data_IF_751961894055
#
_entry.id   IF_751961894055
#
_cell.length_a   1.000
_cell.length_b   1.000
_cell.length_c   1.000
_cell.angle_alpha   90.00
_cell.angle_beta   90.00
_cell.angle_gamma   90.00
#
_symmetry.space_group_name_H-M   'P 1'
#
loop_
_entity.id
_entity.type
_entity.pdbx_description
1 polymer ?
#
# COMPACT_ATOMS: atom_id res chain seq x y z
N UNK A 1 15.15 10.59 25.97
CA UNK A 1 14.57 10.60 24.44
C UNK A 1 15.39 9.83 23.20
N UNK A 2 15.30 8.63 23.09
CA UNK A 2 15.92 8.59 21.43
C UNK A 2 15.44 8.74 20.65
N UNK A 3 16.55 9.50 19.87
CA UNK A 3 17.03 10.27 18.85
C UNK A 3 15.66 9.64 17.63
N UNK A 4 14.61 9.89 17.18
CA UNK A 4 13.49 9.38 15.93
C UNK A 4 14.60 9.45 14.72
N UNK A 5 14.80 8.49 14.28
CA UNK A 5 15.84 8.20 13.06
C UNK A 5 15.10 8.67 11.69
N UNK A 6 15.47 10.18 11.62
CA UNK A 6 15.49 10.64 10.67
C UNK A 6 15.98 9.60 9.19
N UNK A 7 15.36 8.96 8.52
CA UNK A 7 15.24 8.15 7.66
C UNK A 7 16.26 9.22 6.42
N UNK A 8 17.08 9.12 6.35
CA UNK A 8 17.94 9.43 5.33
C UNK A 8 18.09 8.72 4.35
N UNK A 9 17.87 8.64 3.31
CA UNK A 9 17.90 7.65 1.98
C UNK A 9 19.55 7.73 1.96
N UNK A 10 20.26 6.76 1.71
CA UNK A 10 21.33 6.92 0.86
C UNK A 10 20.93 7.89 -0.07
N UNK A 11 22.12 8.95 -0.18
CA UNK A 11 21.48 9.99 -1.00
C UNK A 11 21.05 10.09 -2.46
N UNK A 12 21.39 8.99 -2.87
CA UNK A 12 21.71 8.43 -4.02
C UNK A 12 21.01 7.42 -5.23
N UNK A 13 20.01 6.59 -4.26
CA UNK A 13 18.98 5.72 -4.67
C UNK A 13 17.81 5.67 -4.91
N UNK A 14 17.29 5.93 -5.95
CA UNK A 14 15.68 6.07 -6.44
C UNK A 14 15.45 5.16 -4.97
N UNK A 15 14.23 5.44 -4.29
CA UNK A 15 12.90 4.26 -4.59
C UNK A 15 12.15 4.72 -3.91
N UNK A 16 10.93 4.04 -4.16
CA UNK A 16 9.21 4.12 -3.59
C UNK A 16 9.07 3.04 -2.42
N UNK A 17 8.86 3.75 -1.18
CA UNK A 17 8.55 3.08 -0.03
C UNK A 17 6.79 2.42 -0.65
N UNK A 18 6.54 1.05 -0.15
CA UNK A 18 5.24 0.73 0.05
C UNK A 18 5.25 0.05 1.32
N UNK A 19 4.48 0.94 2.39
CA UNK A 19 4.32 0.31 4.11
C UNK A 19 2.82 0.20 4.23
N UNK A 20 2.79 -0.64 5.14
CA UNK A 20 1.71 -0.87 6.02
C UNK A 20 0.90 0.05 6.96
N UNK A 21 -0.40 0.49 6.97
CA UNK A 21 -0.86 1.56 7.85
C UNK A 21 -0.66 0.47 9.16
N UNK A 22 -0.60 1.11 10.43
CA UNK A 22 -0.14 0.09 12.00
C UNK A 22 -1.74 -0.12 12.73
N UNK A 23 -2.87 -0.44 12.08
CA UNK A 23 -3.71 -1.28 11.98
C UNK A 23 -4.51 -2.06 11.22
N UNK A 24 -5.20 -2.94 11.07
CA UNK A 24 -6.02 -3.48 9.78
C UNK A 24 -7.10 -2.68 9.76
N UNK A 25 -8.06 -2.42 8.72
CA UNK A 25 -8.88 -1.44 8.62
C UNK A 25 -10.50 -2.09 7.55
N UNK A 26 -11.51 -1.52 8.19
CA UNK A 26 -12.11 -2.17 7.46
C UNK A 26 -12.50 -1.58 6.03
N UNK A 27 -13.58 -1.69 5.12
CA UNK A 27 -13.75 -0.82 3.86
C UNK A 27 -14.64 0.18 4.34
N UNK A 28 -14.84 0.90 5.52
CA UNK A 28 -15.53 1.76 6.08
C UNK A 28 -14.36 3.12 5.85
N UNK A 29 -13.52 3.00 5.46
CA UNK A 29 -12.20 4.30 5.55
C UNK A 29 -12.51 5.76 5.47
N UNK A 30 -13.61 6.13 5.72
CA UNK A 30 -14.34 7.25 5.18
C UNK A 30 -13.89 8.20 3.94
N UNK A 31 -13.91 6.84 3.21
CA UNK A 31 -13.55 7.24 1.36
C UNK A 31 -12.11 7.33 1.25
N UNK A 32 -11.75 7.14 -0.13
CA UNK A 32 -10.20 7.06 -0.50
C UNK A 32 -9.59 8.49 0.16
N UNK A 33 -10.10 9.48 0.61
CA UNK A 33 -9.51 10.52 1.51
C UNK A 33 -9.33 10.28 3.14
N UNK A 34 -9.57 9.28 3.71
CA UNK A 34 -9.72 9.11 4.82
C UNK A 34 -8.52 8.39 4.76
N UNK A 35 -8.31 7.04 4.14
CA UNK A 35 -7.60 6.31 3.79
C UNK A 35 -6.09 7.26 3.62
N UNK A 36 -6.01 7.70 2.61
CA UNK A 36 -5.00 8.75 1.83
C UNK A 36 -4.47 9.99 3.40
N UNK A 37 -5.35 10.39 3.84
CA UNK A 37 -5.13 10.70 5.21
C UNK A 37 -4.24 10.08 6.28
N UNK A 38 -4.73 8.61 6.58
CA UNK A 38 -4.24 7.60 7.37
C UNK A 38 -2.52 7.62 7.07
N UNK A 39 -2.44 7.24 5.84
CA UNK A 39 -1.14 7.45 4.89
C UNK A 39 -0.04 8.51 5.13
N UNK A 40 -0.72 9.10 5.26
CA UNK A 40 0.23 10.50 5.71
C UNK A 40 0.51 10.81 6.73
N UNK A 41 -0.84 11.05 7.47
CA UNK A 41 -0.27 11.24 9.42
C UNK A 41 0.50 10.09 9.55
N UNK A 42 0.41 8.70 9.50
CA UNK A 42 1.79 8.01 10.32
C UNK A 42 3.00 7.81 9.41
N UNK A 43 3.20 7.87 7.88
CA UNK A 43 3.88 8.68 7.76
C UNK A 43 4.99 9.83 8.30
N UNK A 44 4.48 10.60 8.23
CA UNK A 44 4.78 11.61 9.03
C UNK A 44 5.15 11.24 10.70
N UNK A 45 4.74 10.97 11.22
CA UNK A 45 4.54 10.37 13.04
C UNK A 45 6.20 9.67 12.70
N UNK A 46 6.30 8.95 11.78
CA UNK A 46 8.08 8.39 11.71
C UNK A 46 8.86 8.84 11.11
N UNK A 47 9.16 10.05 10.66
CA UNK A 47 9.97 11.19 10.06
C UNK A 47 10.15 11.09 8.55
N UNK A 48 8.94 9.76 7.80
CA UNK A 48 9.22 9.90 6.35
C UNK A 48 9.13 11.38 5.69
N UNK A 49 9.73 11.76 4.80
CA UNK A 49 9.21 12.94 3.98
C UNK A 49 8.92 12.56 2.85
N UNK A 50 8.24 11.54 2.00
CA UNK A 50 7.92 11.17 1.08
C UNK A 50 6.25 11.97 1.38
N UNK A 51 5.81 11.85 -0.20
CA UNK A 51 4.38 12.12 -0.88
C UNK A 51 3.28 10.86 -0.20
N UNK A 52 3.11 10.12 1.14
CA UNK A 52 1.85 8.41 0.96
C UNK A 52 0.43 8.73 0.40
N UNK A 53 0.35 7.67 -0.36
CA UNK A 53 -1.65 7.76 -0.73
C UNK A 53 -1.68 6.07 -0.60
N UNK A 54 -2.81 6.29 -0.39
CA UNK A 54 -3.66 4.42 -0.17
C UNK A 54 -3.08 3.89 -1.27
N UNK A 55 -2.71 2.57 -1.14
CA UNK A 55 -2.88 1.68 -2.35
C UNK A 55 -4.09 1.32 -2.43
N UNK A 56 -4.90 2.08 -3.01
CA UNK A 56 -6.58 1.56 -3.85
C UNK A 56 -7.06 2.12 -4.12
N UNK A 57 -7.38 1.60 -5.05
CA UNK A 57 -8.11 2.20 -6.55
C UNK A 57 -9.22 3.17 -5.57
N UNK A 58 -9.82 3.90 -6.66
CA UNK A 58 -11.56 4.44 -5.89
C UNK A 58 -12.38 5.04 -7.12
N UNK A 59 -13.34 5.56 -7.03
CA UNK A 59 -14.29 6.17 -8.05
C UNK A 59 -13.67 6.64 -8.98
N UNK A 60 -12.62 7.76 -8.89
CA UNK A 60 -12.36 8.47 -10.02
C UNK A 60 -10.87 8.21 -10.90
N UNK A 61 -10.23 7.00 -9.66
CA UNK A 61 -8.71 6.82 -9.18
C UNK A 61 -8.09 5.39 -9.81
N UNK A 62 -7.76 4.94 -10.76
CA UNK A 62 -7.45 3.11 -10.81
C UNK A 62 -5.45 3.47 -10.00
N UNK A 63 -5.73 2.00 -9.55
CA UNK A 63 -4.29 1.97 -8.56
C UNK A 63 -2.95 2.29 -9.26
N UNK A 64 -2.83 1.63 -10.43
CA UNK A 64 -1.62 1.90 -11.43
C UNK A 64 -1.07 3.63 -11.38
N UNK A 65 -2.79 4.15 -11.66
CA UNK A 65 -2.37 5.76 -11.86
C UNK A 65 -1.61 6.66 -10.82
N UNK A 66 -1.80 6.04 -9.04
CA UNK A 66 -1.17 6.77 -7.70
C UNK A 66 0.33 7.21 -8.50
N UNK A 67 1.10 6.76 -8.52
CA UNK A 67 2.38 6.58 -8.52
C UNK A 67 2.58 7.33 -10.11
N UNK A 68 3.17 8.56 -9.57
CA UNK A 68 3.88 9.73 -10.83
C UNK A 68 4.52 8.61 -12.00
N UNK A 69 3.93 9.45 -13.67
CA UNK A 69 4.35 8.55 -14.26
C UNK A 69 5.47 8.40 -14.95
N UNK A 70 6.93 9.72 -14.41
CA UNK A 70 8.01 9.37 -14.13
C UNK A 70 8.49 8.17 -13.57
N UNK A 71 8.00 7.72 -12.64
CA UNK A 71 9.07 7.34 -11.87
C UNK A 71 8.45 5.61 -11.94
N UNK A 72 7.06 5.40 -12.40
CA UNK A 72 6.95 3.93 -12.86
C UNK A 72 7.66 2.67 -13.31
N UNK A 73 8.47 3.25 -14.49
CA UNK A 73 9.39 2.48 -15.00
C UNK A 73 10.82 2.01 -14.81
N UNK A 74 11.41 2.94 -13.53
CA UNK A 74 12.77 2.83 -13.72
C UNK A 74 13.21 3.13 -11.95
N UNK A 75 12.38 3.07 -11.18
CA UNK A 75 11.89 3.56 -9.99
C UNK A 75 11.91 2.07 -8.99
N UNK A 76 12.35 1.29 -8.04
CA UNK A 76 12.22 0.18 -7.50
C UNK A 76 11.50 -0.01 -6.08
N UNK A 77 10.59 -0.55 -6.10
CA UNK A 77 9.55 -0.63 -5.29
C UNK A 77 10.20 -1.29 -3.94
N UNK A 78 9.90 -0.67 -2.67
CA UNK A 78 10.88 -1.12 -1.38
C UNK A 78 9.87 -1.06 0.27
N UNK A 79 9.90 -1.65 0.53
CA UNK A 79 9.74 -2.11 2.32
C UNK A 79 10.13 -0.91 3.26
N UNK A 80 9.57 -0.64 4.69
CA UNK A 80 10.37 0.57 5.07
C UNK A 80 11.09 0.56 5.74
N UNK A 81 12.19 -1.09 5.15
CA UNK A 81 13.82 -1.02 5.52
C UNK A 81 14.46 -1.18 4.36
N UNK A 82 14.21 -0.86 3.19
CA UNK A 82 14.55 -0.61 1.81
C UNK A 82 15.22 -1.78 1.54
N UNK A 83 14.14 -2.85 1.91
CA UNK A 83 14.29 -4.05 1.07
C UNK A 83 13.32 -4.49 -0.01
N UNK A 84 13.98 -4.57 -0.97
CA UNK A 84 13.61 -4.59 -2.59
C UNK A 84 11.94 -5.37 -2.31
N UNK A 85 10.93 -5.34 -2.80
CA UNK A 85 9.73 -5.77 -2.69
C UNK A 85 9.33 -6.22 -4.58
N UNK A 86 9.94 -5.08 -5.35
CA UNK A 86 9.75 -5.07 -6.70
C UNK A 86 10.46 -4.48 -7.43
N UNK A 87 10.70 -4.94 -8.86
CA UNK A 87 12.09 -4.32 -9.51
C UNK A 87 11.53 -2.21 -9.94
N UNK A 88 10.31 -2.17 -10.10
CA UNK A 88 9.80 -1.19 -10.39
C UNK A 88 8.02 -0.80 -10.38
N UNK A 89 7.13 0.00 -10.42
CA UNK A 89 6.06 -0.15 -10.33
C UNK A 89 5.05 -0.23 -11.83
N UNK A 90 5.81 -0.76 -12.54
CA UNK A 90 5.06 -1.42 -13.87
C UNK A 90 5.42 -2.88 -13.41
N UNK A 91 5.91 -3.61 -13.00
CA UNK A 91 6.05 -5.02 -12.46
C UNK A 91 4.92 -5.59 -11.73
N UNK A 92 4.24 -4.68 -11.07
CA UNK A 92 3.40 -5.40 -10.24
C UNK A 92 1.96 -5.31 -10.89
N UNK A 93 1.83 -4.67 -12.09
CA UNK A 93 0.56 -4.53 -12.91
C UNK A 93 0.52 -5.18 -14.14
N UNK A 94 1.49 -6.63 -14.39
CA UNK A 94 1.85 -7.03 -15.95
C UNK A 94 0.56 -7.79 -15.84
N UNK A 95 -0.23 -8.32 -14.72
CA UNK A 95 -1.36 -9.11 -14.74
C UNK A 95 -1.18 -10.87 -13.71
N UNK A 96 0.11 -10.83 -13.32
CA UNK A 96 0.16 -12.08 -12.42
C UNK A 96 -0.18 -11.95 -11.69
N UNK A 97 -0.73 -10.92 -10.68
CA UNK A 97 -1.20 -10.77 -9.20
C UNK A 97 -0.31 -10.12 -8.37
N UNK A 98 0.57 -9.24 -8.89
CA UNK A 98 2.01 -8.94 -8.12
C UNK A 98 2.54 -10.05 -6.91
N UNK A 99 3.52 -11.00 -7.80
CA UNK A 99 3.90 -11.77 -6.59
C UNK A 99 5.38 -11.05 -5.89
N UNK A 100 4.89 -11.17 -5.14
CA UNK A 100 5.71 -10.92 -3.96
C UNK A 100 7.44 -11.42 -3.99
N UNK A 101 8.03 -11.57 -3.86
CA UNK A 101 9.94 -12.23 -3.67
C UNK A 101 9.76 -13.34 -2.34
N UNK A 102 10.04 -14.39 -2.53
CA UNK A 102 10.72 -14.75 -1.77
C UNK A 102 11.06 -14.42 -0.23
N UNK A 103 10.47 -14.65 0.21
CA UNK A 103 11.47 -14.08 2.08
C UNK A 103 10.79 -12.69 2.20
N UNK A 104 10.16 -11.52 1.56
CA UNK A 104 10.07 -10.32 1.07
C UNK A 104 8.78 -10.08 2.27
N UNK A 105 9.14 -8.82 2.75
CA UNK A 105 8.75 -8.63 4.16
C UNK A 105 7.60 -7.16 3.88
N UNK A 106 6.47 -7.07 4.59
CA UNK A 106 5.94 -6.03 4.02
C UNK A 106 5.79 -5.57 5.98
N UNK A 107 6.42 -4.02 6.46
CA UNK A 107 6.10 -3.49 7.58
C UNK A 107 5.51 -2.53 7.57
N UNK A 108 5.08 -2.18 8.67
CA UNK A 108 3.95 -1.35 8.96
C UNK A 108 4.61 -0.21 9.20
N UNK A 109 4.55 0.94 9.09
CA UNK A 109 5.00 3.05 10.27
C UNK A 109 5.70 2.61 11.23
N UNK A 110 5.05 1.72 12.39
CA UNK A 110 6.14 1.33 13.33
C UNK A 110 6.86 0.34 13.15
N UNK A 111 7.33 -0.46 12.45
CA UNK A 111 8.51 -1.62 11.62
C UNK A 111 7.71 -2.66 12.28
N UNK A 112 6.32 -3.23 12.65
CA UNK A 112 6.16 -4.37 12.46
C UNK A 112 6.03 -5.19 11.19
N UNK A 113 6.45 -6.78 11.23
CA UNK A 113 6.10 -7.31 10.03
C UNK A 113 4.80 -7.84 9.80
N UNK A 114 4.15 -7.22 9.31
CA UNK A 114 1.96 -7.09 8.93
C UNK A 114 1.85 -8.71 8.96
N UNK A 115 2.82 -9.72 8.48
CA UNK A 115 2.60 -11.55 8.12
C UNK A 115 2.72 -12.36 9.33
N UNK A 116 3.46 -11.19 10.24
CA UNK A 116 3.95 -11.97 11.46
C UNK A 116 3.06 -11.75 12.84
N UNK A 117 2.79 -10.37 12.37
CA UNK A 117 2.40 -9.79 14.06
C UNK A 117 0.93 -9.73 14.39
N UNK A 118 0.38 -10.51 15.37
CA UNK A 118 -0.53 -10.67 15.67
C UNK A 118 -1.83 -10.09 15.85
N UNK A 119 -1.50 -8.33 15.14
CA UNK A 119 -2.07 -6.98 15.29
C UNK A 119 -3.46 -7.30 13.80
N UNK A 120 -2.94 -8.13 13.01
CA UNK A 120 -3.57 -8.29 11.63
C UNK A 120 -3.90 -9.52 11.94
N UNK A 121 -4.66 -10.02 12.55
CA UNK A 121 -5.34 -11.61 12.25
C UNK A 121 -5.39 -11.74 10.86
N UNK A 122 -6.24 -11.23 10.33
CA UNK A 122 -6.22 -11.09 9.21
C UNK A 122 -5.47 -11.13 8.01
N UNK A 123 -4.97 -11.98 6.94
CA UNK A 123 -3.88 -11.91 6.45
C UNK A 123 -4.02 -11.52 5.29
N UNK A 124 -4.37 -10.10 4.66
CA UNK A 124 -5.28 -9.60 3.35
C UNK A 124 -4.78 -8.73 3.56
N UNK A 125 -4.69 -7.70 1.92
CA UNK A 125 -4.54 -6.46 1.40
C UNK A 125 -5.74 -6.31 0.88
N UNK A 126 -6.52 -5.11 1.71
CA UNK A 126 -7.41 -4.17 0.50
C UNK A 126 -6.95 -3.70 -0.63
N UNK A 127 -7.38 -3.89 -1.82
CA UNK A 127 -6.86 -3.22 -3.23
C UNK A 127 -8.10 -2.48 -3.92
N UNK A 128 -8.90 -2.79 -4.31
CA UNK A 128 -10.41 -2.71 -5.30
C UNK A 128 -10.24 -2.96 -6.29
N UNK A 129 -8.80 -3.44 -6.64
CA UNK A 129 -8.07 -2.98 -8.13
C UNK A 129 -8.46 -4.50 -8.94
N UNK A 130 -8.32 -4.57 -10.20
CA UNK A 130 -7.84 -5.54 -10.93
C UNK A 130 -6.59 -6.00 -11.26
N UNK A 131 -6.41 -7.12 -11.55
CA UNK A 131 -4.64 -7.71 -11.68
C UNK A 131 -3.76 -6.26 -12.54
N UNK A 132 -4.08 -5.39 -13.09
CA UNK A 132 -3.56 -4.58 -13.90
C UNK A 132 -3.88 -3.00 -13.03
N UNK A 133 -4.43 -3.24 -12.27
CA UNK A 133 -4.76 -2.03 -11.30
C UNK A 133 -5.48 -0.89 -11.78
N UNK A 134 -6.42 -1.64 -12.16
CA UNK A 134 -7.81 -0.35 -12.93
C UNK A 134 -8.53 -0.95 -11.63
N UNK A 135 -9.46 -0.22 -11.43
CA UNK A 135 -10.85 -0.12 -10.39
C UNK A 135 -11.48 -0.73 -10.75
N UNK A 136 -12.28 -1.49 -9.63
CA UNK A 136 -13.44 -2.14 -10.08
C UNK A 136 -14.83 -1.45 -9.10
N UNK A 137 -15.56 -0.94 -9.82
CA UNK A 137 -16.68 -0.03 -9.03
C UNK A 137 -17.26 -1.52 -8.37
N UNK A 138 -17.55 -2.20 -8.61
CA UNK A 138 -18.37 -3.23 -8.01
C UNK A 138 -17.87 -3.72 -6.97
N UNK A 139 -16.53 -3.61 -6.69
CA UNK A 139 -15.48 -4.37 -5.58
C UNK A 139 -14.66 -3.53 -5.15
N UNK A 140 -15.29 -2.42 -4.33
CA UNK A 140 -14.34 -1.68 -3.78
C UNK A 140 -14.68 -0.97 -2.39
N UNK A 141 -16.02 -1.32 -1.67
CA UNK A 141 -16.41 -1.10 -0.63
C UNK A 141 -17.25 0.05 -0.75
N UNK A 142 -17.89 0.18 -2.39
CA UNK A 142 -18.53 1.82 -2.44
C UNK A 142 -17.86 2.61 -2.32
N UNK A 143 -16.30 2.77 -3.11
CA UNK A 143 -15.16 3.41 -2.74
C UNK A 143 -14.89 3.44 -1.34
N UNK A 144 -15.04 2.84 -0.34
CA UNK A 144 -14.26 2.79 0.60
C UNK A 144 -14.92 3.31 1.54
N UNK A 145 -16.56 3.86 1.57
CA UNK A 145 -17.46 4.45 2.43
C UNK A 145 -17.67 3.35 3.18
N UNK A 146 -18.22 2.25 3.53
CA UNK A 146 -18.98 1.14 3.60
C UNK A 146 -17.99 0.03 4.33
N UNK A 147 -18.52 -0.55 5.75
CA UNK A 147 -18.17 -2.08 5.73
C UNK A 147 -19.63 -2.74 6.22
N UNK A 148 -20.59 -2.41 5.43
CA UNK A 148 -21.44 -3.36 5.44
C UNK A 148 -21.23 -4.77 5.07
N UNK A 149 -21.39 -5.95 5.38
CA UNK A 149 -21.32 -7.32 5.22
C UNK A 149 -21.93 -8.23 4.42
N UNK A 150 -22.73 -7.13 3.22
CA UNK A 150 -23.49 -7.67 1.86
C UNK A 150 -22.61 -6.65 0.85
N UNK A 151 -21.38 -5.62 1.33
CA UNK A 151 -20.48 -4.68 0.54
C UNK A 151 -19.50 -5.91 0.20
N UNK A 152 -18.79 -5.49 -0.54
CA UNK A 152 -17.95 -6.83 -1.05
C UNK A 152 -16.42 -5.31 -1.56
N UNK A 153 -15.40 -5.61 -1.52
CA UNK A 153 -14.10 -5.20 -1.42
C UNK A 153 -13.29 -6.29 -2.80
N UNK A 154 -12.30 -6.16 -3.22
CA UNK A 154 -11.24 -6.74 -3.90
C UNK A 154 -9.68 -6.56 -3.00
N UNK A 155 -9.49 -8.29 -2.26
CA UNK A 155 -8.34 -7.90 -1.63
C UNK A 155 -7.60 -9.22 -1.95
N UNK A 156 -6.19 -9.13 -1.28
CA UNK A 156 -5.62 -10.14 -1.47
C UNK A 156 -5.17 -11.20 -0.52
N UNK A 157 -4.81 -12.18 -0.83
CA UNK A 157 -4.20 -13.18 0.68
C UNK A 157 -2.83 -13.25 0.01
N UNK A 158 -2.13 -13.01 1.56
CA UNK A 158 -1.13 -12.30 2.17
C UNK A 158 -0.24 -13.90 1.75
N UNK A 159 -1.31 -15.40 2.20
CA UNK A 159 -0.90 -16.70 2.28
C UNK A 159 -0.43 -17.08 0.68
N UNK A 160 -0.88 -16.29 0.06
CA UNK A 160 -0.64 -16.73 -1.50
C UNK A 160 0.57 -16.04 -1.99
N UNK A 161 1.40 -15.34 -1.18
CA UNK A 161 2.32 -15.00 -2.15
C UNK A 161 1.94 -13.40 -2.89
N UNK A 162 0.98 -12.89 -3.05
CA UNK A 162 0.63 -11.70 -4.09
C UNK A 162 -0.14 -10.78 -3.66
N UNK A 163 0.44 -9.31 -4.08
CA UNK A 163 -0.58 -8.33 -3.67
C UNK A 163 -1.56 -7.96 -4.70
N UNK A 164 -2.44 -8.85 -5.62
CA UNK A 164 -3.05 -8.14 -6.31
C UNK A 164 -3.81 -9.23 -6.83
N UNK A 165 -3.86 -10.76 -5.95
CA UNK A 165 -5.16 -11.77 -6.15
C UNK A 165 -6.48 -11.24 -5.95
N UNK A 166 -7.34 -12.02 -7.19
CA UNK A 166 -8.36 -11.31 -7.46
C UNK A 166 -9.68 -11.92 -6.28
N UNK A 167 -9.59 -11.45 -4.77
CA UNK A 167 -10.29 -11.92 -3.52
C UNK A 167 -11.45 -11.29 -3.23
N UNK A 168 -13.01 -11.58 -3.49
CA UNK A 168 -13.97 -10.44 -3.24
C UNK A 168 -13.96 -10.86 -2.17
N UNK A 169 -13.95 -9.79 -0.90
CA UNK A 169 -14.15 -9.99 0.39
C UNK A 169 -15.41 -9.16 1.01
N UNK A 170 -15.87 -9.76 1.96
CA UNK A 170 -17.22 -8.71 2.84
C UNK A 170 -16.34 -7.67 3.13
N UNK A 171 -16.69 -6.07 3.02
CA UNK A 171 -15.79 -4.95 3.72
C UNK A 171 -16.06 -4.91 5.33
N UNK A 172 -16.58 -5.78 5.86
CA UNK A 172 -16.55 -5.96 7.35
C UNK A 172 -15.83 -6.38 7.46
N UNK A 173 -14.90 -6.75 7.23
CA UNK A 173 -13.08 -7.51 7.21
C UNK A 173 -12.67 -6.79 7.50
N UNK A 174 -11.33 -6.48 8.65
CA UNK A 174 -10.57 -5.73 9.04
C UNK A 174 -9.20 -6.52 8.38
N UNK A 175 -8.70 -5.61 7.16
CA UNK A 175 -7.40 -6.21 6.55
C UNK A 175 -6.34 -5.14 6.75
N UNK A 176 -5.26 -5.68 5.71
CA UNK A 176 -3.94 -4.72 5.47
C UNK A 176 -4.60 -3.61 4.51
N UNK A 177 -4.25 -2.11 5.05
CA UNK A 177 -3.83 -1.30 4.45
C UNK A 177 -2.77 -0.82 3.84
N UNK A 178 -2.14 -1.09 2.58
CA UNK A 178 -0.86 -0.82 2.51
C UNK A 178 -0.86 1.33 1.41
N UNK A 179 0.67 1.43 2.05
CA UNK A 179 0.34 2.87 1.51
C UNK A 179 1.86 3.32 1.22
N UNK A 180 1.68 3.62 -0.49
CA UNK A 180 2.37 3.97 -1.49
C UNK A 180 3.22 5.80 -1.42
N UNK A 181 4.63 5.43 -1.53
CA UNK A 181 4.84 6.79 -1.88
C UNK A 181 5.05 7.20 -2.95
N UNK A 182 4.07 8.22 -3.86
CA UNK A 182 3.73 8.40 -5.24
C UNK A 182 4.48 8.96 -5.92
N UNK A 183 5.51 9.42 -5.12
CA UNK A 183 6.84 9.98 -6.45
C UNK A 183 7.60 9.84 -5.47
N UNK A 184 9.13 9.83 -6.27
CA UNK A 184 10.53 9.72 -5.47
C UNK A 184 10.85 11.33 -5.71
N UNK A 185 11.41 12.13 -4.41
CA UNK A 185 11.46 13.37 -4.57
C UNK A 185 12.96 13.22 -4.11
N UNK A 186 14.00 13.93 -5.31
CA UNK A 186 15.56 14.04 -4.64
C UNK A 186 15.38 15.00 -4.15
N UNK A 187 16.20 15.06 -3.22
CA UNK A 187 16.19 16.41 -2.09
C UNK A 187 16.85 17.35 -2.78
N UNK A 188 15.22 18.50 -3.01
CA UNK A 188 15.87 19.51 -3.76
C UNK A 188 17.09 20.12 -2.75
N UNK A 189 17.85 20.17 -3.89
CA UNK A 189 18.90 21.40 -2.68
C UNK A 189 18.63 22.58 -2.72
N UNK A 190 18.70 22.99 -1.76
CA UNK A 190 18.17 24.32 -0.98
C UNK A 190 19.51 25.11 -0.57
#
# INVERSE_FOLDING_TARGET
>A
PAPVAAHVHQEFQPALHLVALNAPLSGGMHGIRGADFQCFQQARQVGLAGTFRAFLSSRLQDLYSIVRRADRAAVPIVNLRDEMLFSNWEALFTGSGAPLRAGARILSFDGRDVLRDSGWPQKSIWHGSDAKGRRLPESYCETWRTDERTAIGQASSLGSGKLLEQVASSCQHAFVVLCIENSFMTAAKK
#
